data_IF_465610694677
#
_entry.id   IF_465610694677
#
_cell.length_a   1.000
_cell.length_b   1.000
_cell.length_c   1.000
_cell.angle_alpha   90.00
_cell.angle_beta   90.00
_cell.angle_gamma   90.00
#
_symmetry.space_group_name_H-M   'P 1'
#
loop_
_entity.id
_entity.type
_entity.pdbx_description
1 polymer ?
2 non-polymer ?
3 non-polymer ?
4 water ?
#
# COMPACT_ATOMS: atom_id res chain seq x y z
N UNK A 3 2.05 25.43 4.55
CA UNK A 3 2.66 24.73 3.41
C UNK A 3 2.64 25.66 2.20
N UNK A 4 3.65 25.47 1.35
CA UNK A 4 3.61 26.10 0.03
C UNK A 4 2.34 25.75 -0.74
N UNK A 5 1.92 26.56 -1.70
CA UNK A 5 0.82 26.19 -2.57
C UNK A 5 1.19 25.00 -3.42
N UNK A 6 0.28 24.03 -3.61
CA UNK A 6 0.54 22.97 -4.59
C UNK A 6 0.79 23.59 -5.96
N UNK A 7 1.63 22.96 -6.75
CA UNK A 7 2.02 23.41 -8.08
C UNK A 7 1.36 22.58 -9.15
N UNK A 8 0.24 23.02 -9.69
CA UNK A 8 -0.45 22.27 -10.69
C UNK A 8 0.29 22.15 -12.01
N UNK A 9 1.04 23.16 -12.40
CA UNK A 9 1.85 23.07 -13.62
C UNK A 9 2.88 21.95 -13.48
N UNK A 10 3.49 21.88 -12.31
CA UNK A 10 4.43 20.82 -12.01
C UNK A 10 3.75 19.46 -12.00
N UNK A 11 2.57 19.35 -11.40
CA UNK A 11 1.83 18.11 -11.45
C UNK A 11 1.54 17.68 -12.86
N UNK A 12 1.11 18.63 -13.68
CA UNK A 12 0.79 18.35 -15.06
C UNK A 12 2.02 17.75 -15.74
N UNK A 13 3.15 18.38 -15.53
CA UNK A 13 4.39 17.89 -16.17
C UNK A 13 4.74 16.50 -15.71
N UNK A 14 4.57 16.21 -14.40
CA UNK A 14 4.86 14.86 -13.91
C UNK A 14 4.02 13.82 -14.64
N UNK A 15 2.71 14.08 -14.73
CA UNK A 15 1.83 13.12 -15.41
C UNK A 15 2.24 12.93 -16.85
N UNK A 16 2.51 14.05 -17.53
CA UNK A 16 2.90 13.96 -18.95
C UNK A 16 4.17 13.16 -19.13
N UNK A 17 5.14 13.36 -18.23
CA UNK A 17 6.37 12.60 -18.27
C UNK A 17 6.06 11.13 -18.05
N UNK A 18 5.20 10.82 -17.09
CA UNK A 18 4.87 9.39 -16.84
C UNK A 18 4.31 8.76 -18.10
N UNK A 19 3.44 9.42 -18.80
CA UNK A 19 2.90 8.88 -20.05
C UNK A 19 4.06 8.63 -21.04
N UNK A 20 4.97 9.57 -21.13
CA UNK A 20 6.10 9.46 -22.07
C UNK A 20 7.00 8.28 -21.75
N UNK A 21 6.93 7.81 -20.52
CA UNK A 21 7.74 6.69 -20.04
C UNK A 21 7.00 5.37 -20.05
N UNK A 22 5.72 5.34 -20.42
CA UNK A 22 5.03 4.09 -20.60
C UNK A 22 3.80 3.89 -19.76
N UNK A 23 3.40 4.88 -18.95
CA UNK A 23 2.12 4.75 -18.28
C UNK A 23 0.98 5.01 -19.23
N UNK A 24 -0.01 4.14 -19.40
CA UNK A 24 -1.13 4.50 -20.25
C UNK A 24 -1.88 5.71 -19.73
N UNK A 25 -2.04 5.81 -18.43
CA UNK A 25 -2.69 6.88 -17.76
C UNK A 25 -2.01 7.18 -16.44
N UNK A 26 -2.21 8.43 -16.00
CA UNK A 26 -1.65 8.87 -14.74
C UNK A 26 -2.50 9.96 -14.18
N UNK A 27 -2.66 10.01 -12.86
CA UNK A 27 -3.61 11.00 -12.30
C UNK A 27 -3.19 11.28 -10.86
N UNK A 28 -3.69 12.39 -10.32
CA UNK A 28 -3.37 12.85 -8.96
C UNK A 28 -4.48 13.70 -8.44
N UNK A 29 -4.80 13.53 -7.14
CA UNK A 29 -5.69 14.38 -6.42
C UNK A 29 -4.95 14.90 -5.21
N UNK A 30 -5.14 16.17 -4.93
CA UNK A 30 -4.68 16.82 -3.71
C UNK A 30 -5.90 17.36 -2.96
N UNK A 31 -6.02 17.05 -1.69
CA UNK A 31 -6.98 17.70 -0.80
C UNK A 31 -6.19 18.69 0.03
N UNK A 32 -6.12 19.97 -0.35
CA UNK A 32 -5.39 21.01 0.32
C UNK A 32 -6.26 21.75 1.29
N UNK A 33 -6.45 21.23 2.47
CA UNK A 33 -7.23 21.86 3.52
C UNK A 33 -8.58 22.34 2.99
N UNK A 34 -9.27 21.49 2.24
CA UNK A 34 -10.57 21.84 1.73
C UNK A 34 -10.64 22.38 0.31
N UNK A 35 -9.51 22.61 -0.33
CA UNK A 35 -9.46 23.03 -1.71
C UNK A 35 -8.87 21.87 -2.51
N UNK A 36 -9.59 21.42 -3.55
CA UNK A 36 -9.20 20.24 -4.30
C UNK A 36 -8.36 20.60 -5.51
N UNK A 37 -7.32 19.81 -5.75
CA UNK A 37 -6.60 19.85 -7.00
C UNK A 37 -6.73 18.51 -7.65
N UNK A 38 -7.03 18.41 -8.94
CA UNK A 38 -7.22 17.12 -9.59
C UNK A 38 -6.75 17.23 -11.04
N UNK A 39 -5.87 16.30 -11.43
CA UNK A 39 -5.34 16.25 -12.79
C UNK A 39 -5.26 14.81 -13.21
N UNK A 40 -5.44 14.57 -14.51
CA UNK A 40 -5.31 13.25 -15.09
C UNK A 40 -4.86 13.37 -16.53
N UNK A 41 -4.09 12.42 -17.01
CA UNK A 41 -3.72 12.40 -18.41
C UNK A 41 -3.74 10.98 -18.89
N UNK A 42 -4.19 10.74 -20.13
CA UNK A 42 -4.12 9.40 -20.69
C UNK A 42 -5.37 8.58 -20.43
N UNK A 43 -5.16 7.25 -20.51
CA UNK A 43 -6.27 6.32 -20.66
C UNK A 43 -6.35 5.34 -19.49
N UNK A 44 -7.58 5.11 -19.10
CA UNK A 44 -7.93 4.02 -18.18
C UNK A 44 -7.89 2.65 -18.85
N UNK A 45 -8.25 2.62 -20.12
CA UNK A 45 -8.29 1.38 -20.90
C UNK A 45 -7.62 1.75 -22.24
N UNK A 46 -6.45 1.18 -22.45
CA UNK A 46 -5.65 1.52 -23.63
C UNK A 46 -6.19 0.89 -24.90
N UNK A 47 -7.01 -0.13 -24.81
CA UNK A 47 -7.60 -0.78 -25.96
C UNK A 47 -8.83 -0.07 -26.43
N UNK A 48 -9.70 0.37 -25.50
CA UNK A 48 -10.88 1.12 -25.87
C UNK A 48 -10.59 2.59 -26.00
N UNK A 49 -9.52 3.12 -25.38
CA UNK A 49 -9.24 4.55 -25.37
C UNK A 49 -9.95 5.35 -24.33
N UNK A 50 -10.73 4.73 -23.44
CA UNK A 50 -11.45 5.44 -22.41
C UNK A 50 -10.46 6.20 -21.52
N UNK A 51 -10.73 7.50 -21.30
CA UNK A 51 -9.83 8.36 -20.58
C UNK A 51 -9.82 8.00 -19.11
N UNK A 52 -8.67 8.13 -18.48
CA UNK A 52 -8.53 8.01 -17.01
C UNK A 52 -9.02 9.26 -16.36
N UNK A 53 -9.59 9.12 -15.17
CA UNK A 53 -10.06 10.23 -14.39
C UNK A 53 -9.76 9.96 -12.90
N UNK A 54 -9.74 11.03 -12.12
CA UNK A 54 -9.41 10.88 -10.69
C UNK A 54 -10.51 10.19 -9.91
N UNK A 55 -11.66 9.92 -10.48
CA UNK A 55 -12.71 9.15 -9.77
C UNK A 55 -12.64 7.66 -10.10
N UNK A 56 -11.74 7.24 -10.96
CA UNK A 56 -11.63 5.82 -11.31
C UNK A 56 -11.08 5.02 -10.13
N UNK A 57 -11.76 3.90 -9.83
CA UNK A 57 -11.24 3.02 -8.76
C UNK A 57 -10.01 2.29 -9.26
N UNK A 58 -9.18 1.82 -8.33
CA UNK A 58 -7.97 1.13 -8.70
C UNK A 58 -7.47 0.26 -7.54
N UNK A 59 -6.53 -0.60 -7.81
CA UNK A 59 -5.91 -1.45 -6.79
C UNK A 59 -4.76 -0.69 -6.13
N UNK A 60 -4.87 -0.46 -4.82
CA UNK A 60 -3.92 0.35 -4.08
C UNK A 60 -2.67 -0.40 -3.65
N UNK A 61 -2.65 -1.72 -3.91
CA UNK A 61 -1.52 -2.51 -3.55
C UNK A 61 -1.12 -2.36 -2.08
N UNK A 62 0.17 -2.21 -1.80
CA UNK A 62 0.67 -2.22 -0.43
C UNK A 62 0.24 -1.06 0.40
N UNK A 63 -0.52 -0.08 -0.11
CA UNK A 63 -1.23 0.86 0.78
C UNK A 63 -2.11 0.09 1.74
N UNK A 64 -2.55 -1.11 1.34
CA UNK A 64 -3.29 -1.99 2.22
C UNK A 64 -2.63 -2.21 3.57
N UNK A 65 -1.31 -2.21 3.58
CA UNK A 65 -0.59 -2.42 4.85
C UNK A 65 -0.98 -1.39 5.89
N UNK A 66 -1.24 -0.15 5.49
CA UNK A 66 -1.67 0.86 6.43
C UNK A 66 -3.07 0.58 7.00
N UNK A 67 -3.95 0.04 6.17
CA UNK A 67 -5.28 -0.39 6.65
C UNK A 67 -5.12 -1.51 7.65
N UNK A 68 -4.30 -2.50 7.34
CA UNK A 68 -4.04 -3.59 8.28
C UNK A 68 -3.45 -3.09 9.60
N UNK A 69 -2.49 -2.17 9.49
CA UNK A 69 -1.89 -1.60 10.70
C UNK A 69 -2.89 -0.87 11.53
N UNK A 70 -3.80 -0.11 10.94
CA UNK A 70 -4.83 0.59 11.72
C UNK A 70 -5.65 -0.42 12.49
N UNK A 71 -6.10 -1.49 11.85
CA UNK A 71 -6.90 -2.48 12.57
C UNK A 71 -6.10 -3.03 13.75
N UNK A 72 -4.85 -3.42 13.52
CA UNK A 72 -4.04 -3.99 14.59
C UNK A 72 -3.90 -3.01 15.71
N UNK A 73 -3.67 -1.72 15.43
CA UNK A 73 -3.42 -0.73 16.46
C UNK A 73 -4.68 -0.46 17.25
N UNK A 74 -5.87 -0.54 16.63
CA UNK A 74 -7.12 -0.47 17.37
C UNK A 74 -7.25 -1.70 18.29
N UNK A 75 -6.82 -2.89 17.87
CA UNK A 75 -6.80 -4.04 18.76
C UNK A 75 -5.87 -3.82 19.94
N UNK A 76 -4.75 -3.14 19.76
CA UNK A 76 -3.87 -2.75 20.86
C UNK A 76 -4.65 -1.82 21.80
N UNK A 77 -5.30 -0.81 21.28
CA UNK A 77 -6.12 0.08 22.10
C UNK A 77 -7.15 -0.69 22.94
N UNK A 78 -7.74 -1.72 22.40
CA UNK A 78 -8.76 -2.52 23.03
C UNK A 78 -8.19 -3.57 23.99
N UNK A 79 -6.87 -3.66 24.08
CA UNK A 79 -6.24 -4.59 25.02
C UNK A 79 -6.18 -6.02 24.51
N UNK A 80 -6.37 -6.24 23.22
CA UNK A 80 -6.41 -7.55 22.59
C UNK A 80 -5.09 -7.98 22.00
N UNK A 81 -4.11 -7.05 21.91
CA UNK A 81 -2.87 -7.26 21.25
C UNK A 81 -1.80 -6.45 21.93
N UNK A 82 -0.64 -6.99 22.15
CA UNK A 82 0.53 -6.31 22.69
C UNK A 82 1.60 -6.28 21.61
N UNK A 83 2.01 -5.07 21.21
CA UNK A 83 2.98 -4.99 20.13
C UNK A 83 4.30 -5.73 20.44
N UNK A 84 4.67 -5.83 21.72
CA UNK A 84 5.95 -6.46 22.05
C UNK A 84 5.83 -7.92 22.42
N UNK A 85 4.61 -8.52 22.33
CA UNK A 85 4.46 -9.96 22.45
C UNK A 85 4.94 -10.64 21.18
N UNK A 86 5.41 -11.86 21.33
CA UNK A 86 5.73 -12.76 20.25
C UNK A 86 4.57 -12.99 19.31
N UNK A 87 4.81 -13.04 18.01
CA UNK A 87 3.80 -13.51 17.08
C UNK A 87 3.24 -14.89 17.54
N UNK A 88 4.20 -15.78 17.88
CA UNK A 88 3.79 -17.15 18.21
C UNK A 88 2.99 -17.24 19.48
N UNK A 89 2.94 -16.18 20.31
CA UNK A 89 2.03 -16.16 21.45
C UNK A 89 0.58 -16.26 21.00
N UNK A 90 0.28 -15.63 19.86
CA UNK A 90 -1.06 -15.58 19.31
C UNK A 90 -1.34 -16.62 18.27
N UNK A 91 -0.29 -16.99 17.54
CA UNK A 91 -0.38 -17.94 16.44
C UNK A 91 0.64 -19.03 16.70
N UNK A 92 0.32 -19.96 17.58
CA UNK A 92 1.36 -20.89 18.09
C UNK A 92 1.98 -21.67 16.95
N UNK A 93 3.29 -21.79 16.99
CA UNK A 93 4.06 -22.55 16.03
C UNK A 93 4.12 -21.94 14.68
N UNK A 94 3.65 -20.67 14.49
CA UNK A 94 3.63 -20.16 13.13
C UNK A 94 5.01 -19.87 12.59
N UNK A 95 5.82 -19.14 13.36
CA UNK A 95 7.15 -18.72 12.93
C UNK A 95 8.21 -19.60 13.57
N UNK A 96 9.37 -19.77 12.93
CA UNK A 96 10.47 -20.61 13.43
C UNK A 96 11.15 -20.00 14.64
N UNK A 97 10.90 -18.72 14.94
CA UNK A 97 11.56 -18.05 16.06
C UNK A 97 10.48 -17.41 16.93
N UNK A 98 10.35 -17.86 18.18
CA UNK A 98 9.40 -17.18 19.06
C UNK A 98 9.67 -15.72 19.38
N UNK A 99 10.94 -15.39 19.26
CA UNK A 99 11.39 -14.07 19.64
C UNK A 99 10.84 -12.99 18.71
N UNK A 100 10.36 -13.37 17.52
CA UNK A 100 9.83 -12.39 16.56
C UNK A 100 8.53 -11.81 17.11
N UNK A 101 8.50 -10.49 17.27
CA UNK A 101 7.34 -9.80 17.88
C UNK A 101 6.42 -9.16 16.82
N UNK A 102 5.22 -8.80 17.28
CA UNK A 102 4.26 -8.09 16.44
C UNK A 102 4.84 -6.79 15.93
N UNK A 103 5.48 -6.01 16.78
CA UNK A 103 6.07 -4.74 16.41
C UNK A 103 7.13 -4.93 15.32
N UNK A 104 7.93 -6.00 15.46
CA UNK A 104 8.95 -6.29 14.44
C UNK A 104 8.33 -6.62 13.10
N UNK A 105 7.27 -7.43 13.10
CA UNK A 105 6.57 -7.73 11.85
C UNK A 105 6.04 -6.47 11.23
N UNK A 106 5.40 -5.60 12.02
CA UNK A 106 4.73 -4.41 11.46
C UNK A 106 5.66 -3.36 10.90
N UNK A 107 6.91 -3.40 11.36
CA UNK A 107 7.95 -2.48 10.93
C UNK A 107 8.97 -3.14 10.00
N UNK A 108 8.72 -4.35 9.54
CA UNK A 108 9.64 -5.05 8.62
C UNK A 108 10.99 -5.28 9.24
N UNK A 109 11.06 -5.60 10.53
CA UNK A 109 12.29 -5.90 11.23
C UNK A 109 12.29 -7.34 11.66
N UNK A 110 11.47 -8.18 11.15
CA UNK A 110 11.28 -9.55 11.60
C UNK A 110 12.30 -10.53 11.02
N UNK A 111 12.92 -10.19 9.89
CA UNK A 111 13.77 -11.11 9.17
C UNK A 111 13.03 -12.10 8.31
N UNK A 112 11.70 -12.10 8.25
CA UNK A 112 10.98 -13.05 7.42
C UNK A 112 11.26 -12.82 5.94
N UNK A 113 11.56 -13.88 5.24
CA UNK A 113 11.87 -13.83 3.82
C UNK A 113 10.62 -13.42 3.03
N UNK A 114 10.82 -12.57 2.04
CA UNK A 114 9.74 -12.11 1.25
C UNK A 114 9.43 -13.10 0.13
N UNK A 115 8.39 -13.88 0.26
CA UNK A 115 7.99 -14.92 -0.70
C UNK A 115 7.74 -14.33 -2.08
N UNK A 116 7.40 -13.03 -2.16
CA UNK A 116 7.12 -12.48 -3.48
C UNK A 116 8.39 -12.47 -4.35
N UNK A 117 9.56 -12.53 -3.80
CA UNK A 117 10.77 -12.60 -4.62
C UNK A 117 10.82 -13.91 -5.40
N UNK A 118 10.20 -14.97 -4.85
CA UNK A 118 10.11 -16.22 -5.57
C UNK A 118 9.04 -16.13 -6.62
N UNK A 119 7.88 -15.57 -6.24
CA UNK A 119 6.76 -15.50 -7.14
C UNK A 119 7.03 -14.69 -8.38
N UNK A 120 7.70 -13.56 -8.25
CA UNK A 120 7.82 -12.63 -9.34
C UNK A 120 9.26 -12.44 -9.82
N UNK A 121 10.07 -13.52 -9.77
CA UNK A 121 11.42 -13.52 -10.32
C UNK A 121 11.32 -13.16 -11.81
N UNK A 122 10.27 -13.58 -12.44
CA UNK A 122 9.89 -13.20 -13.80
C UNK A 122 8.53 -12.53 -13.70
N UNK A 123 8.41 -11.28 -14.12
CA UNK A 123 7.24 -10.47 -13.83
C UNK A 123 5.96 -11.04 -14.41
N UNK A 124 5.94 -11.18 -15.72
CA UNK A 124 4.65 -11.61 -16.36
C UNK A 124 4.41 -13.06 -16.09
N UNK A 125 5.37 -13.99 -16.22
CA UNK A 125 5.08 -15.37 -15.85
C UNK A 125 4.61 -15.50 -14.42
N UNK A 126 5.19 -14.74 -13.48
CA UNK A 126 4.78 -14.81 -12.11
C UNK A 126 3.37 -14.32 -11.92
N UNK A 127 2.98 -13.24 -12.59
CA UNK A 127 1.61 -12.78 -12.59
C UNK A 127 0.67 -13.87 -13.12
N UNK A 128 1.02 -14.47 -14.25
CA UNK A 128 0.18 -15.51 -14.82
C UNK A 128 0.03 -16.68 -13.87
N UNK A 129 1.08 -16.94 -13.07
CA UNK A 129 1.05 -18.03 -12.09
C UNK A 129 0.07 -17.75 -10.95
N UNK A 130 0.06 -16.54 -10.40
CA UNK A 130 -0.70 -16.27 -9.19
C UNK A 130 -2.04 -15.67 -9.47
N UNK A 131 -2.31 -15.10 -10.64
CA UNK A 131 -3.43 -14.17 -10.73
C UNK A 131 -4.77 -14.80 -10.44
N UNK A 132 -4.93 -16.08 -10.74
CA UNK A 132 -6.16 -16.85 -10.59
C UNK A 132 -6.07 -17.89 -9.51
N UNK A 133 -5.12 -17.77 -8.60
CA UNK A 133 -4.95 -18.68 -7.48
C UNK A 133 -5.57 -18.06 -6.24
N UNK A 134 -6.07 -18.95 -5.37
CA UNK A 134 -6.52 -18.61 -4.05
C UNK A 134 -5.60 -19.30 -3.04
N UNK A 135 -4.94 -18.50 -2.21
CA UNK A 135 -4.05 -18.95 -1.19
C UNK A 135 -4.67 -18.76 0.17
N UNK A 136 -4.38 -19.65 1.13
CA UNK A 136 -4.67 -19.35 2.50
C UNK A 136 -3.53 -18.49 3.03
N UNK A 137 -3.78 -17.81 4.16
CA UNK A 137 -2.71 -17.12 4.85
C UNK A 137 -1.55 -18.06 5.14
N UNK A 138 -1.87 -19.24 5.66
CA UNK A 138 -0.86 -20.23 5.97
C UNK A 138 -0.04 -20.61 4.75
N UNK A 139 -0.68 -20.75 3.59
CA UNK A 139 0.09 -21.14 2.41
C UNK A 139 1.21 -20.15 2.18
N UNK A 140 0.91 -18.85 2.31
CA UNK A 140 1.91 -17.79 2.03
C UNK A 140 3.04 -17.81 3.07
N UNK A 141 2.70 -18.01 4.34
CA UNK A 141 3.69 -18.12 5.39
C UNK A 141 4.58 -19.32 5.10
N UNK A 142 3.99 -20.45 4.71
CA UNK A 142 4.82 -21.65 4.41
C UNK A 142 5.79 -21.36 3.26
N UNK A 143 5.37 -20.63 2.23
CA UNK A 143 6.25 -20.24 1.14
C UNK A 143 7.42 -19.41 1.64
N UNK A 144 7.20 -18.49 2.55
CA UNK A 144 8.29 -17.71 3.13
C UNK A 144 9.26 -18.61 3.89
N UNK A 145 8.68 -19.52 4.67
CA UNK A 145 9.45 -20.32 5.63
C UNK A 145 10.23 -21.40 4.92
N UNK A 146 10.07 -21.60 3.63
CA UNK A 146 11.00 -22.46 2.86
C UNK A 146 12.39 -21.83 2.89
N UNK A 147 12.53 -20.57 3.20
CA UNK A 147 13.78 -19.87 3.26
C UNK A 147 14.04 -19.47 4.69
N UNK A 148 15.33 -19.37 5.01
CA UNK A 148 15.75 -18.93 6.32
C UNK A 148 15.36 -17.49 6.49
N UNK A 149 15.28 -17.12 7.75
CA UNK A 149 15.16 -15.69 7.94
C UNK A 149 16.43 -15.03 7.43
N UNK A 150 16.32 -13.75 7.13
CA UNK A 150 17.44 -13.04 6.53
C UNK A 150 18.23 -12.25 7.57
N UNK A 151 17.77 -12.11 8.81
CA UNK A 151 18.46 -11.33 9.81
C UNK A 151 17.80 -11.72 11.13
N UNK A 152 18.50 -11.36 12.20
CA UNK A 152 17.99 -11.58 13.55
C UNK A 152 16.73 -10.80 13.83
N UNK A 153 15.84 -11.22 14.74
CA UNK A 153 14.63 -10.42 15.05
C UNK A 153 15.02 -9.01 15.50
N UNK A 154 14.32 -8.06 14.91
CA UNK A 154 14.38 -6.68 15.24
C UNK A 154 15.55 -5.93 14.62
N UNK A 155 16.48 -6.65 13.99
CA UNK A 155 17.81 -6.22 13.76
C UNK A 155 18.07 -5.34 12.56
N UNK A 156 17.25 -5.43 11.57
CA UNK A 156 17.47 -4.87 10.26
C UNK A 156 16.10 -4.62 9.63
N UNK A 157 15.98 -3.53 8.90
CA UNK A 157 14.82 -3.32 8.05
C UNK A 157 14.95 -4.11 6.77
N UNK A 158 13.93 -4.87 6.44
CA UNK A 158 13.85 -5.64 5.20
C UNK A 158 12.40 -5.77 4.86
N UNK A 159 11.97 -5.00 3.86
CA UNK A 159 10.55 -5.03 3.51
C UNK A 159 10.13 -6.42 3.06
N UNK A 160 9.01 -6.90 3.59
CA UNK A 160 8.57 -8.23 3.26
C UNK A 160 7.08 -8.31 3.30
N UNK A 161 6.42 -8.76 2.23
CA UNK A 161 5.00 -9.00 2.21
C UNK A 161 4.60 -9.97 3.32
N UNK A 162 5.47 -10.93 3.62
CA UNK A 162 5.18 -11.94 4.63
C UNK A 162 4.73 -11.28 5.94
N UNK A 163 5.32 -10.16 6.30
CA UNK A 163 4.97 -9.49 7.53
C UNK A 163 3.48 -9.11 7.57
N UNK A 164 2.93 -8.65 6.46
CA UNK A 164 1.55 -8.23 6.46
C UNK A 164 0.57 -9.35 6.11
N UNK A 165 1.04 -10.52 5.68
CA UNK A 165 0.31 -11.77 5.74
C UNK A 165 0.14 -12.17 7.20
N UNK A 166 1.23 -12.14 7.98
CA UNK A 166 1.09 -12.33 9.42
C UNK A 166 0.07 -11.39 10.01
N UNK A 167 0.10 -10.11 9.62
CA UNK A 167 -0.86 -9.12 10.12
C UNK A 167 -2.29 -9.59 9.91
N UNK A 168 -2.63 -10.05 8.70
CA UNK A 168 -3.97 -10.50 8.45
C UNK A 168 -4.36 -11.71 9.28
N UNK A 169 -3.44 -12.65 9.46
CA UNK A 169 -3.67 -13.80 10.33
C UNK A 169 -4.01 -13.41 11.75
N UNK A 170 -3.23 -12.45 12.21
CA UNK A 170 -3.44 -11.96 13.57
C UNK A 170 -4.80 -11.32 13.70
N UNK A 171 -5.16 -10.48 12.74
CA UNK A 171 -6.49 -9.87 12.77
C UNK A 171 -7.56 -10.90 12.85
N UNK A 172 -7.51 -11.90 11.96
CA UNK A 172 -8.59 -12.87 11.89
C UNK A 172 -8.62 -13.73 13.13
N UNK A 173 -7.45 -14.15 13.63
CA UNK A 173 -7.43 -15.00 14.83
C UNK A 173 -7.99 -14.26 16.02
N UNK A 174 -7.58 -13.03 16.24
CA UNK A 174 -7.91 -12.33 17.48
C UNK A 174 -9.35 -11.80 17.48
N UNK A 175 -9.87 -11.52 16.31
CA UNK A 175 -11.26 -11.00 16.23
C UNK A 175 -12.28 -12.05 15.93
N UNK A 176 -11.91 -13.17 15.34
CA UNK A 176 -12.86 -14.15 14.87
C UNK A 176 -13.64 -13.72 13.63
N UNK A 177 -13.18 -12.66 12.95
CA UNK A 177 -13.81 -12.10 11.79
C UNK A 177 -12.82 -12.09 10.64
N UNK A 178 -13.36 -11.96 9.44
CA UNK A 178 -12.49 -11.79 8.30
C UNK A 178 -11.88 -10.41 8.25
N UNK A 179 -10.76 -10.29 7.54
CA UNK A 179 -10.18 -8.94 7.41
C UNK A 179 -11.17 -8.04 6.69
N UNK A 180 -11.92 -8.52 5.73
CA UNK A 180 -12.88 -7.65 5.06
C UNK A 180 -13.86 -7.01 6.06
N UNK A 181 -14.42 -7.82 6.96
CA UNK A 181 -15.33 -7.35 7.98
C UNK A 181 -14.67 -6.31 8.87
N UNK A 182 -13.43 -6.57 9.29
CA UNK A 182 -12.72 -5.65 10.16
C UNK A 182 -12.42 -4.32 9.47
N UNK A 183 -11.93 -4.39 8.22
CA UNK A 183 -11.70 -3.14 7.46
C UNK A 183 -13.01 -2.37 7.34
N UNK A 184 -14.10 -3.08 7.03
CA UNK A 184 -15.39 -2.40 6.78
C UNK A 184 -15.83 -1.71 8.06
N UNK A 185 -15.82 -2.42 9.18
CA UNK A 185 -16.43 -1.89 10.40
C UNK A 185 -15.51 -0.83 11.05
N UNK A 186 -14.22 -0.97 10.97
CA UNK A 186 -13.29 -0.11 11.70
C UNK A 186 -12.83 1.09 10.87
N UNK A 187 -12.94 1.00 9.55
CA UNK A 187 -12.33 2.00 8.68
C UNK A 187 -13.32 2.44 7.61
N UNK A 188 -13.77 1.56 6.72
CA UNK A 188 -14.51 1.98 5.55
C UNK A 188 -15.82 2.65 5.91
N UNK A 189 -16.59 2.01 6.79
CA UNK A 189 -17.85 2.60 7.21
C UNK A 189 -17.63 3.87 8.02
N UNK A 190 -16.85 3.88 9.08
CA UNK A 190 -16.73 5.14 9.85
C UNK A 190 -16.27 6.32 9.05
N UNK A 191 -15.38 6.14 8.06
CA UNK A 191 -14.91 7.25 7.23
C UNK A 191 -15.74 7.43 5.95
N UNK A 192 -16.76 6.64 5.75
CA UNK A 192 -17.61 6.75 4.56
C UNK A 192 -16.83 6.64 3.28
N UNK A 193 -15.98 5.60 3.21
CA UNK A 193 -15.12 5.37 2.05
C UNK A 193 -15.89 4.60 0.98
N UNK A 194 -16.75 5.32 0.24
CA UNK A 194 -17.70 4.70 -0.68
C UNK A 194 -17.07 4.10 -1.90
N UNK A 195 -15.81 4.34 -2.17
CA UNK A 195 -15.07 3.75 -3.27
C UNK A 195 -14.10 2.68 -2.85
N UNK A 196 -14.14 2.28 -1.57
CA UNK A 196 -13.11 1.41 -1.00
C UNK A 196 -13.71 0.05 -0.68
N UNK A 197 -12.99 -0.98 -1.11
CA UNK A 197 -13.46 -2.35 -1.03
C UNK A 197 -12.35 -3.31 -0.72
N UNK A 198 -12.71 -4.45 -0.14
CA UNK A 198 -11.82 -5.60 -0.03
C UNK A 198 -12.71 -6.80 -0.41
N UNK A 199 -12.50 -7.30 -1.61
CA UNK A 199 -13.38 -8.29 -2.22
C UNK A 199 -12.71 -9.62 -2.42
N UNK A 200 -11.50 -9.82 -1.97
CA UNK A 200 -10.74 -11.04 -2.13
C UNK A 200 -11.62 -12.24 -1.82
N UNK A 201 -11.58 -13.29 -2.64
CA UNK A 201 -10.76 -13.48 -3.86
C UNK A 201 -11.45 -13.07 -5.14
N UNK A 202 -12.50 -12.27 -5.13
CA UNK A 202 -13.10 -11.79 -6.36
C UNK A 202 -12.11 -11.01 -7.18
N UNK A 203 -12.17 -11.17 -8.49
CA UNK A 203 -11.31 -10.58 -9.48
C UNK A 203 -11.88 -9.29 -10.10
N UNK A 204 -13.17 -9.03 -9.89
CA UNK A 204 -13.83 -7.86 -10.45
C UNK A 204 -13.55 -6.66 -9.60
N UNK A 205 -13.29 -5.50 -10.25
CA UNK A 205 -13.21 -4.22 -9.56
C UNK A 205 -14.58 -3.57 -9.65
N UNK A 206 -15.24 -3.34 -8.53
CA UNK A 206 -16.59 -2.76 -8.61
C UNK A 206 -16.57 -1.37 -9.17
N UNK A 207 -17.52 -1.07 -10.07
CA UNK A 207 -17.68 0.28 -10.60
C UNK A 207 -16.63 0.64 -11.63
N UNK A 208 -16.68 1.90 -12.03
CA UNK A 208 -15.78 2.43 -13.04
C UNK A 208 -14.36 2.44 -12.48
N UNK A 209 -13.44 1.87 -13.23
CA UNK A 209 -12.08 1.68 -12.76
C UNK A 209 -11.06 1.89 -13.84
N UNK A 210 -9.85 2.19 -13.42
CA UNK A 210 -8.68 2.15 -14.32
C UNK A 210 -8.28 0.70 -14.48
N UNK A 211 -8.03 0.30 -15.73
CA UNK A 211 -7.42 -0.98 -15.97
C UNK A 211 -5.94 -0.88 -15.62
N UNK A 212 -5.34 -1.99 -15.21
CA UNK A 212 -3.93 -2.04 -14.91
C UNK A 212 -3.17 -2.68 -16.05
N UNK A 213 -1.98 -2.16 -16.33
CA UNK A 213 -1.15 -2.69 -17.42
C UNK A 213 0.23 -3.03 -16.91
N UNK A 214 0.53 -4.29 -16.89
CA UNK A 214 1.81 -4.80 -16.42
C UNK A 214 2.83 -4.66 -17.54
N UNK A 215 3.95 -3.98 -17.23
CA UNK A 215 5.06 -3.88 -18.16
C UNK A 215 5.85 -5.15 -18.12
N UNK A 216 6.15 -5.77 -19.26
CA UNK A 216 6.94 -7.00 -19.23
C UNK A 216 8.39 -6.66 -18.90
N UNK A 217 9.15 -7.69 -18.45
CA UNK A 217 10.58 -7.49 -18.18
C UNK A 217 11.36 -7.17 -19.41
N UNK A 218 10.91 -7.55 -20.59
CA UNK A 218 11.60 -7.30 -21.86
C UNK A 218 11.34 -5.89 -22.35
N UNK A 219 12.37 -5.10 -22.56
CA UNK A 219 12.25 -3.79 -23.07
C UNK A 219 11.46 -3.81 -24.38
N UNK A 220 10.50 -2.87 -24.46
CA UNK A 220 9.69 -2.72 -25.65
C UNK A 220 8.60 -3.73 -25.77
N UNK A 221 8.43 -4.67 -24.84
CA UNK A 221 7.39 -5.68 -24.98
C UNK A 221 6.00 -5.12 -24.78
N UNK A 222 5.04 -5.85 -25.33
CA UNK A 222 3.64 -5.44 -25.24
C UNK A 222 3.15 -5.49 -23.81
N UNK A 223 2.30 -4.53 -23.44
CA UNK A 223 1.71 -4.51 -22.14
C UNK A 223 0.66 -5.61 -21.98
N UNK A 224 0.56 -6.09 -20.73
CA UNK A 224 -0.37 -7.13 -20.34
C UNK A 224 -1.46 -6.54 -19.46
N UNK A 225 -2.71 -6.75 -19.79
CA UNK A 225 -3.83 -6.28 -18.94
C UNK A 225 -3.82 -7.12 -17.68
N UNK A 226 -3.55 -6.49 -16.53
CA UNK A 226 -3.48 -7.17 -15.25
C UNK A 226 -4.59 -6.77 -14.31
N UNK A 227 -5.64 -6.15 -14.83
CA UNK A 227 -6.74 -5.60 -14.05
C UNK A 227 -7.37 -6.61 -13.10
N UNK A 228 -7.76 -7.74 -13.64
CA UNK A 228 -8.60 -8.70 -12.91
C UNK A 228 -7.78 -9.87 -12.41
N UNK A 229 -7.63 -9.90 -11.09
CA UNK A 229 -6.84 -10.93 -10.43
C UNK A 229 -7.38 -11.07 -9.01
N UNK A 230 -7.08 -12.19 -8.36
CA UNK A 230 -7.57 -12.40 -7.00
C UNK A 230 -6.84 -11.52 -5.97
N UNK A 231 -5.59 -11.18 -6.27
CA UNK A 231 -4.67 -10.57 -5.32
C UNK A 231 -4.56 -11.46 -4.08
N UNK A 232 -4.75 -12.76 -4.22
CA UNK A 232 -4.70 -13.68 -3.06
C UNK A 232 -3.27 -13.86 -2.60
N UNK A 233 -2.33 -13.59 -3.46
CA UNK A 233 -0.93 -13.66 -3.09
C UNK A 233 -0.56 -12.59 -2.07
N UNK A 234 -1.38 -11.56 -1.90
CA UNK A 234 -1.10 -10.46 -0.99
C UNK A 234 -2.10 -10.29 0.14
N UNK A 235 -3.40 -10.33 -0.14
CA UNK A 235 -4.44 -10.23 0.88
C UNK A 235 -4.27 -9.02 1.75
N UNK A 236 -4.08 -9.16 3.05
CA UNK A 236 -3.89 -8.06 3.99
C UNK A 236 -2.59 -7.32 3.79
N UNK A 237 -1.74 -7.75 2.88
CA UNK A 237 -0.55 -7.02 2.47
C UNK A 237 -0.78 -6.16 1.23
N UNK A 238 -1.89 -6.35 0.50
CA UNK A 238 -2.03 -5.72 -0.80
C UNK A 238 -3.34 -5.66 -1.54
N UNK A 239 -4.47 -6.17 -1.05
CA UNK A 239 -5.65 -6.36 -1.91
C UNK A 239 -6.74 -5.31 -1.80
N UNK A 240 -6.60 -4.19 -1.12
CA UNK A 240 -7.63 -3.16 -1.08
C UNK A 240 -7.79 -2.46 -2.41
N UNK A 241 -9.04 -2.14 -2.78
CA UNK A 241 -9.43 -1.32 -3.88
C UNK A 241 -9.87 0.03 -3.34
N UNK A 242 -9.49 1.16 -3.95
CA UNK A 242 -9.91 2.46 -3.48
C UNK A 242 -9.91 3.48 -4.61
N UNK A 243 -9.98 4.74 -4.20
CA UNK A 243 -9.93 5.89 -5.09
C UNK A 243 -9.02 6.93 -4.49
N UNK A 244 -8.68 7.90 -5.32
CA UNK A 244 -7.84 9.03 -4.81
C UNK A 244 -8.54 9.79 -3.70
N UNK A 245 -9.86 10.04 -3.82
CA UNK A 245 -10.54 10.75 -2.76
C UNK A 245 -10.52 9.95 -1.49
N UNK A 246 -10.77 8.64 -1.54
CA UNK A 246 -10.84 7.85 -0.34
C UNK A 246 -9.47 7.66 0.32
N UNK A 247 -8.41 7.49 -0.43
CA UNK A 247 -7.11 7.40 0.19
C UNK A 247 -6.74 8.72 0.86
N UNK A 248 -7.08 9.85 0.25
CA UNK A 248 -6.85 11.16 0.85
C UNK A 248 -7.63 11.22 2.16
N UNK A 249 -8.89 10.83 2.19
CA UNK A 249 -9.67 10.85 3.39
C UNK A 249 -9.03 9.97 4.45
N UNK A 250 -8.62 8.76 4.08
CA UNK A 250 -8.04 7.81 5.02
C UNK A 250 -6.77 8.35 5.66
N UNK A 251 -5.80 8.81 4.86
CA UNK A 251 -4.53 9.27 5.47
C UNK A 251 -4.73 10.58 6.20
N UNK A 252 -5.65 11.45 5.77
CA UNK A 252 -5.94 12.62 6.59
C UNK A 252 -6.51 12.26 7.95
N UNK A 253 -7.43 11.30 7.96
CA UNK A 253 -8.02 10.83 9.22
C UNK A 253 -6.97 10.22 10.14
N UNK A 254 -6.08 9.43 9.54
CA UNK A 254 -5.01 8.81 10.30
C UNK A 254 -4.15 9.85 10.98
N UNK A 255 -3.58 10.76 10.18
CA UNK A 255 -2.60 11.73 10.68
C UNK A 255 -3.22 12.73 11.65
N UNK A 256 -4.48 13.05 11.44
CA UNK A 256 -5.18 13.98 12.32
C UNK A 256 -5.74 13.33 13.56
N UNK A 257 -5.51 12.04 13.78
CA UNK A 257 -5.77 11.42 15.08
C UNK A 257 -7.13 10.78 15.25
N UNK A 258 -7.79 10.49 14.12
CA UNK A 258 -9.18 9.98 14.19
C UNK A 258 -9.32 8.48 14.21
N UNK A 259 -8.24 7.71 14.04
CA UNK A 259 -8.36 6.27 13.82
C UNK A 259 -7.83 5.40 14.96
N UNK A 260 -7.26 5.98 15.99
CA UNK A 260 -6.71 5.23 17.14
C UNK A 260 -6.36 6.22 18.21
N UNK A 261 -5.95 5.69 19.36
CA UNK A 261 -5.47 6.60 20.41
C UNK A 261 -4.24 7.31 20.00
N UNK A 262 -3.95 8.44 20.69
CA UNK A 262 -2.73 9.18 20.48
C UNK A 262 -1.53 8.28 20.74
N UNK A 263 -1.58 7.45 21.79
CA UNK A 263 -0.49 6.55 22.13
C UNK A 263 -0.17 5.61 20.99
N UNK A 264 -1.15 5.03 20.37
CA UNK A 264 -0.90 4.08 19.27
C UNK A 264 -0.47 4.80 18.01
N UNK A 265 -0.96 6.00 17.72
CA UNK A 265 -0.45 6.75 16.59
C UNK A 265 1.02 7.06 16.76
N UNK A 266 1.45 7.36 17.99
CA UNK A 266 2.85 7.62 18.28
C UNK A 266 3.65 6.36 18.05
N UNK A 267 3.16 5.19 18.42
CA UNK A 267 3.89 3.95 18.11
C UNK A 267 4.02 3.74 16.62
N UNK A 268 2.92 4.08 15.90
CA UNK A 268 2.89 3.91 14.45
C UNK A 268 3.94 4.73 13.73
N UNK A 269 4.32 5.86 14.33
CA UNK A 269 5.27 6.82 13.79
C UNK A 269 6.66 6.71 14.44
N UNK A 270 6.99 5.63 15.08
CA UNK A 270 8.35 5.41 15.52
C UNK A 270 9.15 4.88 14.30
N UNK A 271 10.01 5.71 13.72
CA UNK A 271 10.58 5.39 12.43
C UNK A 271 11.81 4.54 12.50
N UNK A 272 11.78 3.45 11.72
CA UNK A 272 12.91 2.61 11.38
C UNK A 272 13.49 3.18 10.09
N UNK A 273 14.78 3.39 9.99
CA UNK A 273 15.39 3.89 8.79
C UNK A 273 15.25 2.95 7.63
N UNK A 274 14.81 3.48 6.48
CA UNK A 274 14.70 2.74 5.22
C UNK A 274 15.87 3.10 4.33
N UNK A 275 16.08 4.41 4.20
CA UNK A 275 17.21 4.95 3.46
C UNK A 275 17.36 6.37 3.94
N UNK A 276 18.22 7.17 3.33
CA UNK A 276 18.58 8.45 3.92
C UNK A 276 17.44 9.48 3.89
N UNK A 277 16.39 9.21 3.14
CA UNK A 277 15.24 10.08 2.99
C UNK A 277 13.92 9.40 3.32
N UNK A 278 13.94 8.23 3.95
CA UNK A 278 12.72 7.49 4.21
C UNK A 278 12.83 6.71 5.52
N UNK A 279 11.68 6.58 6.17
CA UNK A 279 11.46 5.75 7.32
C UNK A 279 10.26 4.85 7.15
N UNK A 280 10.15 3.89 8.02
CA UNK A 280 9.02 2.98 8.11
C UNK A 280 8.62 2.89 9.58
N UNK A 281 7.34 3.05 9.84
CA UNK A 281 6.83 3.02 11.23
C UNK A 281 6.19 1.65 11.43
N UNK A 282 4.89 1.63 11.70
CA UNK A 282 4.12 0.38 11.78
C UNK A 282 3.12 0.44 10.65
N UNK A 283 3.44 -0.23 9.52
CA UNK A 283 2.61 -0.14 8.34
C UNK A 283 2.41 1.25 7.79
N UNK A 284 3.46 2.07 7.85
CA UNK A 284 3.36 3.48 7.50
C UNK A 284 4.74 3.94 7.04
N UNK A 285 4.80 4.71 5.98
CA UNK A 285 6.04 5.24 5.42
C UNK A 285 6.17 6.75 5.72
N UNK A 286 7.41 7.15 5.88
CA UNK A 286 7.77 8.56 5.92
C UNK A 286 8.68 8.85 4.75
N UNK A 287 8.35 9.86 3.96
CA UNK A 287 9.21 10.35 2.88
C UNK A 287 9.63 11.77 3.17
N UNK A 288 10.93 12.07 3.07
CA UNK A 288 11.48 13.38 3.28
C UNK A 288 11.69 14.06 1.95
N UNK A 289 11.00 15.17 1.74
CA UNK A 289 10.96 15.89 0.47
C UNK A 289 12.06 16.94 0.41
N UNK A 290 12.35 17.40 -0.81
CA UNK A 290 13.51 18.20 -1.04
C UNK A 290 13.45 19.52 -0.28
N UNK A 291 12.26 20.02 -0.04
CA UNK A 291 12.06 21.32 0.59
C UNK A 291 12.04 21.23 2.11
N UNK A 292 12.40 20.04 2.66
CA UNK A 292 12.45 19.95 4.09
C UNK A 292 11.12 19.66 4.79
N UNK A 293 10.16 19.22 4.05
CA UNK A 293 8.84 18.72 4.49
C UNK A 293 8.93 17.20 4.52
N UNK A 294 8.45 16.53 5.55
CA UNK A 294 8.20 15.10 5.52
C UNK A 294 6.70 14.86 5.36
N UNK A 295 6.38 13.78 4.66
CA UNK A 295 4.98 13.32 4.46
C UNK A 295 4.89 11.84 4.77
N UNK A 296 3.65 11.42 5.04
CA UNK A 296 3.39 10.16 5.75
C UNK A 296 2.29 9.39 5.03
N UNK A 297 2.49 8.11 4.78
CA UNK A 297 1.48 7.36 4.05
C UNK A 297 2.05 6.05 3.54
N UNK A 298 1.76 5.68 2.30
CA UNK A 298 2.29 4.42 1.81
C UNK A 298 2.23 4.44 0.29
N UNK A 299 3.03 3.59 -0.31
CA UNK A 299 3.08 3.29 -1.72
C UNK A 299 2.43 1.94 -2.02
N UNK A 300 2.06 1.73 -3.26
CA UNK A 300 1.63 0.45 -3.74
C UNK A 300 2.15 0.15 -5.14
N UNK A 301 2.38 -1.15 -5.45
CA UNK A 301 2.89 -1.58 -6.74
C UNK A 301 2.27 -2.86 -7.31
N UNK A 302 1.08 -3.18 -6.96
CA UNK A 302 0.39 -4.39 -7.40
C UNK A 302 0.29 -4.33 -8.90
N UNK A 303 0.23 -5.50 -9.56
CA UNK A 303 0.44 -5.58 -10.99
C UNK A 303 -0.47 -4.61 -11.78
N UNK A 304 0.20 -3.69 -12.48
CA UNK A 304 -0.43 -2.72 -13.27
C UNK A 304 -0.80 -1.40 -12.65
N UNK A 305 -0.50 -1.21 -11.35
CA UNK A 305 -0.88 -0.02 -10.62
C UNK A 305 0.23 0.46 -9.67
N UNK A 306 0.72 1.65 -9.90
CA UNK A 306 1.63 2.32 -9.02
C UNK A 306 0.89 3.43 -8.26
N UNK A 307 0.86 3.36 -6.94
CA UNK A 307 0.17 4.29 -6.07
C UNK A 307 1.12 5.01 -5.13
N UNK A 308 0.92 6.31 -4.96
CA UNK A 308 1.48 7.08 -3.86
C UNK A 308 0.34 7.66 -3.09
N UNK A 309 0.26 7.53 -1.78
CA UNK A 309 -0.79 8.17 -0.98
C UNK A 309 -0.16 8.65 0.29
N UNK A 310 0.00 10.00 0.43
CA UNK A 310 0.73 10.61 1.54
C UNK A 310 0.02 11.85 1.99
N UNK A 311 0.15 12.13 3.29
CA UNK A 311 -0.40 13.33 3.92
C UNK A 311 0.65 14.06 4.73
N UNK A 312 0.39 15.32 5.02
CA UNK A 312 1.21 16.08 5.94
C UNK A 312 0.97 15.58 7.36
N UNK A 313 1.87 16.01 8.26
CA UNK A 313 1.86 15.53 9.63
C UNK A 313 0.54 15.70 10.33
N UNK A 314 -0.17 16.81 10.07
CA UNK A 314 -1.46 17.08 10.74
C UNK A 314 -2.65 16.63 9.88
N UNK A 315 -2.37 15.99 8.76
CA UNK A 315 -3.43 15.52 7.89
C UNK A 315 -4.13 16.59 7.05
N UNK A 316 -3.74 17.84 7.14
CA UNK A 316 -4.49 18.88 6.46
C UNK A 316 -4.27 18.88 4.97
N UNK A 317 -3.16 18.40 4.46
CA UNK A 317 -3.01 18.21 3.02
C UNK A 317 -2.72 16.74 2.76
N UNK A 318 -3.44 16.16 1.83
CA UNK A 318 -3.24 14.77 1.41
C UNK A 318 -3.17 14.72 -0.11
N UNK A 319 -2.42 13.77 -0.61
CA UNK A 319 -2.15 13.60 -2.02
C UNK A 319 -2.21 12.12 -2.35
N UNK A 320 -2.96 11.72 -3.39
CA UNK A 320 -2.92 10.38 -3.93
C UNK A 320 -2.67 10.46 -5.41
N UNK A 321 -1.68 9.75 -5.88
CA UNK A 321 -1.30 9.68 -7.29
C UNK A 321 -1.30 8.23 -7.72
N UNK A 322 -1.72 7.97 -8.98
CA UNK A 322 -1.83 6.64 -9.54
C UNK A 322 -1.38 6.73 -10.99
N UNK A 323 -0.54 5.78 -11.37
CA UNK A 323 -0.24 5.49 -12.77
C UNK A 323 -0.67 4.03 -13.00
N UNK A 324 -1.38 3.76 -14.09
CA UNK A 324 -1.88 2.38 -14.31
C UNK A 324 -0.90 1.53 -15.12
N UNK A 325 0.35 1.57 -14.65
CA UNK A 325 1.30 0.51 -15.02
C UNK A 325 2.09 0.11 -13.79
N UNK A 326 2.78 -0.99 -13.89
CA UNK A 326 3.80 -1.34 -12.91
C UNK A 326 4.94 -2.02 -13.64
N UNK A 327 6.01 -2.36 -12.91
CA UNK A 327 7.25 -2.90 -13.44
C UNK A 327 7.86 -1.96 -14.45
N UNK A 328 7.90 -0.69 -14.10
CA UNK A 328 8.44 0.39 -14.92
C UNK A 328 8.96 1.43 -13.96
N UNK A 329 10.22 1.28 -13.58
CA UNK A 329 10.79 2.14 -12.54
C UNK A 329 10.88 3.56 -13.04
N UNK A 330 11.01 3.85 -14.33
CA UNK A 330 10.98 5.25 -14.78
C UNK A 330 9.66 5.89 -14.36
N UNK A 331 8.57 5.19 -14.59
CA UNK A 331 7.26 5.69 -14.19
C UNK A 331 7.16 5.78 -12.68
N UNK A 332 7.62 4.77 -11.95
CA UNK A 332 7.56 4.82 -10.51
C UNK A 332 8.28 6.05 -9.94
N UNK A 333 9.49 6.30 -10.42
CA UNK A 333 10.28 7.39 -9.97
C UNK A 333 9.68 8.74 -10.34
N UNK A 334 9.15 8.84 -11.56
CA UNK A 334 8.49 10.04 -11.99
C UNK A 334 7.28 10.32 -11.10
N UNK A 335 6.44 9.34 -10.83
CA UNK A 335 5.24 9.57 -10.07
C UNK A 335 5.53 10.02 -8.65
N UNK A 336 6.68 9.67 -8.08
CA UNK A 336 7.06 10.17 -6.77
C UNK A 336 7.16 11.69 -6.76
N UNK A 337 7.45 12.30 -7.92
CA UNK A 337 7.58 13.74 -8.01
C UNK A 337 6.25 14.44 -7.77
N UNK A 338 5.12 13.77 -7.85
CA UNK A 338 3.86 14.41 -7.50
C UNK A 338 3.92 14.92 -6.06
N UNK A 339 4.65 14.25 -5.18
CA UNK A 339 4.71 14.69 -3.79
C UNK A 339 5.48 15.99 -3.67
N UNK A 340 6.55 16.12 -4.47
CA UNK A 340 7.32 17.38 -4.56
C UNK A 340 6.41 18.53 -4.99
N UNK A 341 5.72 18.34 -6.12
CA UNK A 341 4.90 19.41 -6.64
C UNK A 341 3.75 19.75 -5.72
N UNK A 342 3.14 18.73 -5.09
CA UNK A 342 1.96 18.94 -4.28
C UNK A 342 2.27 19.56 -2.89
N UNK A 343 3.39 19.20 -2.29
CA UNK A 343 3.76 19.66 -0.96
C UNK A 343 4.78 20.81 -0.99
N UNK A 344 5.83 20.70 -1.82
CA UNK A 344 6.85 21.72 -1.89
C UNK A 344 6.48 22.83 -2.79
N UNK A 345 5.62 22.64 -3.76
CA UNK A 345 5.23 23.67 -4.68
C UNK A 345 6.28 24.07 -5.68
N UNK A 346 6.03 25.24 -6.28
CA UNK A 346 6.91 25.74 -7.33
C UNK A 346 8.27 26.05 -6.72
N UNK A 347 9.30 25.72 -7.45
CA UNK A 347 10.63 26.09 -7.01
C UNK A 347 10.95 27.58 -7.30
#
# INVERSE_FOLDING_TARGET
ADLPAPDDTGLQAVLHTALSQGAPGAMVRVDDNGTIHQLSEGVADRATGRAITTTDRFRVGSVTKSFSAVVLLQLVDEGKLDLDASVNTYLPGLLPDDRITVRQVMSHRSGLYDYTNDMFAQTVPGFESVRNKVFSYQDLITLSLKHGVTNAPGAAYSYSNTNFVVAGMLIEKLTGHSVATEYQNRIFTPLNLTDTFYVHPDTVIPGTHANGYLTPDEAGGALVDSTEQTVSWAQSAGAVISSTQDLDTFFSALMSGQLMSAAQLAQMQQWTTVNSTQGYGLGLRRRDLSCGISVYGHTGTVQGYYTYAFASKDGKRSVTALANTSNNVNVLNTMARTLESAFCGKP
#
